data_IF_974696409820
#
_entry.id   IF_974696409820
#
_cell.length_a   1.000
_cell.length_b   1.000
_cell.length_c   1.000
_cell.angle_alpha   90.00
_cell.angle_beta   90.00
_cell.angle_gamma   90.00
#
_symmetry.space_group_name_H-M   'P 1'
#
loop_
_entity.id
_entity.type
_entity.pdbx_description
1 polymer ?
#
# COMPACT_ATOMS: atom_id res chain seq x y z
N UNK A 1 -18.03 12.62 -1.55
CA UNK A 1 -16.91 12.19 -2.29
C UNK A 1 -16.32 11.17 -0.55
N UNK A 2 -16.43 10.04 -0.51
CA UNK A 2 -15.68 9.52 0.31
C UNK A 2 -14.28 9.79 0.51
N UNK A 3 -13.83 10.15 1.68
CA UNK A 3 -12.30 10.41 1.73
C UNK A 3 -11.05 9.16 1.41
N UNK A 4 -11.89 7.94 1.93
CA UNK A 4 -11.01 6.45 1.52
C UNK A 4 -11.39 6.49 0.02
N UNK A 5 -11.96 6.59 -1.18
CA UNK A 5 -11.61 6.23 -2.28
C UNK A 5 -11.39 7.15 -2.70
N UNK A 6 -10.62 8.14 -2.74
CA UNK A 6 -10.22 9.48 -3.09
C UNK A 6 -8.31 8.68 -2.40
N UNK A 7 -8.97 8.62 -1.24
CA UNK A 7 -6.95 7.56 -1.16
C UNK A 7 -6.35 6.58 -1.76
N UNK A 8 -7.40 5.65 -1.98
CA UNK A 8 -7.14 4.39 -2.78
C UNK A 8 -6.97 4.86 -4.25
N UNK A 9 -7.84 5.86 -4.71
CA UNK A 9 -7.54 6.22 -6.46
C UNK A 9 -5.92 6.89 -6.20
N UNK A 10 -5.56 8.01 -5.19
CA UNK A 10 -4.05 8.08 -5.39
C UNK A 10 -3.13 6.94 -5.11
N UNK A 11 -3.27 6.12 -4.21
CA UNK A 11 -2.14 4.92 -3.99
C UNK A 11 -2.20 4.06 -5.28
N UNK A 12 -3.35 4.11 -6.07
CA UNK A 12 -3.22 3.11 -6.96
C UNK A 12 -2.54 4.09 -8.47
N UNK A 13 -2.85 5.00 -8.43
CA UNK A 13 -1.94 6.51 -9.27
C UNK A 13 -0.63 6.30 -9.09
N UNK A 14 -0.39 6.73 -7.77
CA UNK A 14 1.61 6.32 -7.56
C UNK A 14 1.93 5.04 -8.19
N UNK A 15 1.31 4.32 -7.94
CA UNK A 15 1.67 2.76 -8.72
C UNK A 15 2.35 2.72 -10.07
N UNK A 16 1.06 3.15 -10.81
CA UNK A 16 1.44 3.32 -12.43
C UNK A 16 2.32 4.23 -12.35
N UNK A 17 2.98 5.68 -11.33
CA UNK A 17 3.58 6.55 -11.95
C UNK A 17 5.33 6.12 -11.19
N UNK A 18 5.01 5.19 -10.64
CA UNK A 18 6.51 4.45 -10.38
C UNK A 18 6.82 3.24 -11.27
N UNK A 19 5.45 2.68 -12.03
CA UNK A 19 6.19 1.32 -13.21
C UNK A 19 6.52 2.16 -14.93
N UNK A 20 6.10 4.04 -14.65
CA UNK A 20 6.58 4.58 -15.78
C UNK A 20 7.67 4.95 -15.81
N UNK A 21 8.21 5.33 -14.20
CA UNK A 21 9.54 6.26 -13.85
C UNK A 21 10.78 5.03 -13.78
N UNK A 22 10.19 3.71 -13.39
CA UNK A 22 11.13 2.52 -13.70
C UNK A 22 11.42 2.27 -15.40
N UNK A 23 10.46 2.39 -16.38
CA UNK A 23 10.48 2.26 -17.54
C UNK A 23 11.67 3.21 -17.89
N UNK A 24 11.07 4.66 -17.46
CA UNK A 24 12.19 5.58 -18.61
C UNK A 24 13.66 5.80 -17.31
N UNK A 25 14.17 4.72 -16.46
CA UNK A 25 14.58 5.02 -15.71
C UNK A 25 16.39 5.52 -16.01
N UNK A 26 16.43 6.73 -15.72
CA UNK A 26 17.72 6.96 -15.94
C UNK A 26 19.20 7.30 -15.28
N UNK A 27 19.75 6.39 -14.78
CA UNK A 27 20.41 6.09 -13.61
C UNK A 27 22.05 7.89 -13.92
N UNK A 28 22.10 7.98 -14.98
CA UNK A 28 22.96 8.92 -15.03
C UNK A 28 22.50 10.69 -14.74
N UNK A 29 21.07 10.76 -15.05
CA UNK A 29 20.18 11.90 -14.60
C UNK A 29 20.15 11.47 -13.18
N UNK A 30 20.53 12.60 -12.36
CA UNK A 30 20.11 12.26 -10.58
C UNK A 30 19.17 12.73 -10.64
N UNK A 31 18.41 13.62 -11.28
CA UNK A 31 16.91 14.10 -10.83
C UNK A 31 16.32 12.66 -11.14
N UNK A 32 16.62 11.75 -12.19
CA UNK A 32 15.63 10.42 -12.19
C UNK A 32 16.09 9.63 -10.94
N UNK A 33 17.20 9.54 -10.44
CA UNK A 33 17.60 8.95 -9.22
C UNK A 33 16.69 9.23 -7.88
N UNK A 34 16.73 10.42 -7.73
CA UNK A 34 16.34 11.42 -6.76
C UNK A 34 14.61 11.48 -6.34
N UNK A 35 14.28 11.57 -7.74
CA UNK A 35 12.94 11.27 -7.55
C UNK A 35 11.99 10.06 -7.49
N UNK A 36 12.69 9.02 -7.99
CA UNK A 36 12.66 7.78 -8.31
C UNK A 36 12.58 6.87 -6.75
N UNK A 37 13.65 7.24 -5.82
CA UNK A 37 14.14 7.25 -5.01
C UNK A 37 12.95 7.79 -4.25
N UNK A 38 12.59 8.83 -3.89
CA UNK A 38 12.02 9.33 -2.76
C UNK A 38 10.68 8.70 -3.18
N UNK A 39 9.85 9.02 -4.52
CA UNK A 39 8.83 8.29 -4.23
C UNK A 39 8.38 6.27 -3.78
N UNK A 40 9.73 6.04 -4.13
CA UNK A 40 9.98 4.68 -3.37
C UNK A 40 9.26 4.59 -1.95
N UNK A 41 10.12 5.50 -1.11
CA UNK A 41 10.21 5.53 0.12
C UNK A 41 8.76 5.82 0.41
N UNK A 42 8.18 6.77 -0.35
CA UNK A 42 6.41 7.15 0.29
C UNK A 42 5.72 6.06 -0.07
N UNK A 43 5.94 5.52 -0.70
CA UNK A 43 5.01 4.22 -1.26
C UNK A 43 5.23 3.06 -0.40
N UNK A 44 6.47 2.91 -0.23
CA UNK A 44 6.78 1.91 1.16
C UNK A 44 6.19 2.58 2.70
N UNK A 45 6.36 3.76 3.27
CA UNK A 45 5.33 4.14 3.85
C UNK A 45 4.18 3.76 3.91
N UNK A 46 3.13 3.88 2.61
CA UNK A 46 2.17 3.94 2.84
C UNK A 46 1.70 2.86 2.71
N UNK A 47 2.09 1.44 1.86
CA UNK A 47 2.47 0.29 2.31
C UNK A 47 2.42 -0.61 3.21
N UNK A 48 3.26 -0.19 4.19
CA UNK A 48 3.23 -0.41 5.17
C UNK A 48 2.41 0.01 6.42
N UNK A 49 1.50 1.10 6.19
CA UNK A 49 0.28 1.71 7.04
C UNK A 49 -1.06 1.07 7.06
N UNK A 50 -0.63 0.67 4.94
CA UNK A 50 -1.81 -0.16 4.78
C UNK A 50 -2.24 -1.66 5.10
N UNK A 51 -0.76 -2.21 5.12
CA UNK A 51 -0.19 -4.07 5.86
C UNK A 51 -1.09 -3.51 7.25
N UNK A 52 -0.63 -2.55 8.14
CA UNK A 52 -1.48 -3.04 8.97
C UNK A 52 -2.81 -2.71 9.14
N UNK A 53 -2.89 -1.44 8.84
CA UNK A 53 -4.64 -1.62 9.09
C UNK A 53 -5.39 -2.92 8.32
N UNK A 54 -5.10 -3.06 7.05
CA UNK A 54 -5.54 -4.50 6.83
C UNK A 54 -5.33 -5.88 7.89
N UNK A 55 -4.34 -6.03 8.77
CA UNK A 55 -4.01 -6.75 9.88
C UNK A 55 -5.44 -6.52 10.52
N UNK A 56 -5.29 -5.35 11.19
CA UNK A 56 -6.49 -4.95 12.29
C UNK A 56 -7.59 -5.34 12.04
N UNK A 57 -8.25 -4.97 10.56
CA UNK A 57 -9.13 -5.34 9.63
C UNK A 57 -9.70 -6.75 10.05
N UNK A 58 -8.87 -8.03 9.43
CA UNK A 58 -8.37 -9.28 9.64
C UNK A 58 -8.55 -9.70 10.80
N UNK A 59 -8.09 -9.08 12.20
CA UNK A 59 -7.97 -9.24 13.40
C UNK A 59 -9.49 -9.57 14.09
N UNK A 60 -10.52 -9.22 14.23
CA UNK A 60 -11.48 -9.45 14.52
C UNK A 60 -12.47 -10.80 13.89
N UNK A 61 -11.94 -10.68 12.86
CA UNK A 61 -12.72 -11.87 11.20
C UNK A 61 -12.06 -13.27 12.15
N UNK A 62 -11.09 -13.53 12.09
CA UNK A 62 -10.09 -14.21 12.60
C UNK A 62 -10.86 -14.83 14.00
N UNK A 63 -11.20 -14.01 14.97
CA UNK A 63 -11.58 -14.19 16.77
C UNK A 63 -12.93 -14.76 16.48
N UNK A 64 -13.40 -13.85 16.01
CA UNK A 64 -14.92 -14.75 15.80
C UNK A 64 -14.85 -16.27 14.80
N UNK A 65 -13.93 -16.18 13.81
CA UNK A 65 -14.46 -17.52 13.30
C UNK A 65 -13.26 -18.52 14.34
N UNK A 66 -12.28 -17.91 15.21
CA UNK A 66 -12.39 -18.72 16.07
C UNK A 66 -13.20 -19.39 17.47
N UNK A 67 -13.97 -18.68 17.93
CA UNK A 67 -14.90 -18.26 18.94
C UNK A 67 -16.22 -19.92 17.98
N UNK A 68 -16.70 -19.29 17.22
CA UNK A 68 -17.62 -20.03 16.44
C UNK A 68 -17.34 -21.50 16.42
N UNK A 69 -15.86 -22.00 16.17
CA UNK A 69 -15.44 -23.32 15.76
C UNK A 69 -14.94 -23.99 16.72
N UNK A 70 -14.86 -22.97 17.79
CA UNK A 70 -14.28 -23.71 19.36
C UNK A 70 -16.13 -24.46 19.87
N UNK A 71 -17.53 -23.60 19.79
CA UNK A 71 -18.71 -23.61 20.42
C UNK A 71 -19.03 -24.96 19.92
N UNK A 72 -18.58 -25.33 18.11
CA UNK A 72 -19.41 -26.41 17.50
C UNK A 72 -18.68 -27.81 17.56
N UNK A 73 -17.53 -28.25 18.48
CA UNK A 73 -17.01 -29.18 18.99
C UNK A 73 -17.52 -29.51 20.56
#
# INVERSE_FOLDING_TARGET
MKINYIVNIIYKTLWLVLFFLIITFDRSNTYSVYITLSLLILLTIIAVIRAINLRNEWRPIAEEYFVNNIDEK
#
